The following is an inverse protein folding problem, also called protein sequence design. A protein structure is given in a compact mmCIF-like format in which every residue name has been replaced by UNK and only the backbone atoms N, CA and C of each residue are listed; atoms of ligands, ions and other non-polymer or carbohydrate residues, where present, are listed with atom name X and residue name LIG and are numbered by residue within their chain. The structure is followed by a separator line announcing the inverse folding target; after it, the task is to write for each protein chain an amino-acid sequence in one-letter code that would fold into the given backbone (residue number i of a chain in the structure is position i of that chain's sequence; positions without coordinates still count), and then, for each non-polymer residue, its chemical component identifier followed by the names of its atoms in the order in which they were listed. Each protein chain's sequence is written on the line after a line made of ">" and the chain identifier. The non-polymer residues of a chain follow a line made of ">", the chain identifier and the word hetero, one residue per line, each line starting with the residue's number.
data_IF_365741410926
#
_entry.id   IF_365741410926
#
_cell.length_a   1.000
_cell.length_b   1.000
_cell.length_c   1.000
_cell.angle_alpha   90.00
_cell.angle_beta   90.00
_cell.angle_gamma   90.00
#
_symmetry.space_group_name_H-M   'P 1'
#
loop_
_entity.id
_entity.type
_entity.pdbx_description
1 polymer ?
#
# COMPACT_ATOMS: atom_id res chain seq x y z
N UNK A 1 1.56 3.50 0.60
CA UNK A 1 0.08 2.88 -0.55
C UNK A 1 -0.66 3.29 -0.58
N UNK A 2 -1.07 4.19 0.60
CA UNK A 2 -2.31 4.42 1.25
C UNK A 2 -2.90 5.97 0.90
N UNK A 3 -1.30 7.00 1.24
CA UNK A 3 -1.71 8.34 0.97
C UNK A 3 -2.84 8.87 2.09
N UNK A 4 -3.93 9.95 1.81
CA UNK A 4 -4.59 11.05 2.70
C UNK A 4 -4.43 11.05 3.65
N UNK A 5 -5.09 10.91 4.51
CA UNK A 5 -5.01 10.88 6.05
C UNK A 5 -4.13 10.66 7.10
N UNK A 6 -3.69 9.04 6.30
CA UNK A 6 -2.78 8.28 6.76
C UNK A 6 -1.34 8.62 6.30
N UNK A 7 -0.67 9.43 5.57
CA UNK A 7 0.12 9.79 5.08
C UNK A 7 0.87 11.16 5.75
N UNK A 8 -0.22 11.89 5.86
CA UNK A 8 -0.54 13.21 7.10
C UNK A 8 0.36 12.76 8.44
N UNK A 9 -0.69 11.82 8.84
CA UNK A 9 -0.37 11.20 10.65
C UNK A 9 1.01 10.77 10.47
N UNK A 10 1.17 9.85 9.60
CA UNK A 10 2.41 9.36 9.40
C UNK A 10 3.62 9.94 9.57
N UNK A 11 4.08 11.06 8.52
CA UNK A 11 4.86 12.09 8.30
C UNK A 11 4.89 12.97 9.68
N UNK A 12 4.06 13.44 10.44
CA UNK A 12 3.94 14.15 11.42
C UNK A 12 4.67 13.63 12.83
N UNK A 13 4.63 11.99 12.42
CA UNK A 13 5.35 11.14 13.55
C UNK A 13 6.92 10.57 13.34
N UNK A 14 7.15 10.75 12.33
CA UNK A 14 8.62 10.57 11.51
C UNK A 14 9.92 10.95 12.37
N UNK A 15 10.69 10.11 12.64
CA UNK A 15 11.66 10.75 13.21
C UNK A 15 12.48 11.69 12.57
N UNK A 16 13.35 12.19 13.03
CA UNK A 16 14.15 13.43 12.37
C UNK A 16 15.45 12.68 11.29
N UNK A 17 14.80 13.26 9.71
CA UNK A 17 15.71 12.46 8.23
C UNK A 17 14.76 11.31 8.39
N UNK A 18 13.71 11.37 8.49
CA UNK A 18 13.34 9.94 8.04
C UNK A 18 13.19 9.83 6.79
N UNK A 19 12.63 8.47 6.19
CA UNK A 19 12.75 8.07 4.91
C UNK A 19 11.22 7.98 4.72
N UNK A 20 10.15 8.35 3.54
CA UNK A 20 9.06 7.38 2.83
C UNK A 20 9.21 7.17 1.75
N UNK A 21 9.04 5.95 1.34
CA UNK A 21 8.42 5.37 0.13
C UNK A 21 7.16 5.35 -0.10
N UNK A 22 6.81 5.56 -1.32
CA UNK A 22 5.62 6.24 -1.76
C UNK A 22 5.14 5.12 -3.42
N UNK A 23 4.60 4.27 -2.91
CA UNK A 23 4.29 3.47 -3.94
C UNK A 23 2.52 3.19 -4.37
N UNK A 24 1.65 4.10 -3.74
CA UNK A 24 0.55 4.29 -4.18
C UNK A 24 -0.55 5.49 -3.11
N UNK A 25 -1.54 5.82 -3.63
CA UNK A 25 -2.68 6.51 -2.73
C UNK A 25 -3.89 5.69 -3.11
N UNK A 26 -3.97 4.89 -2.39
CA UNK A 26 -5.46 4.10 -3.01
C UNK A 26 -6.28 4.87 -2.31
N UNK A 27 -6.71 5.27 -1.14
CA UNK A 27 -7.43 5.93 -0.46
C UNK A 27 -7.62 7.32 -1.48
N UNK A 28 -7.08 8.00 -2.47
CA UNK A 28 -7.27 9.03 -3.31
C UNK A 28 -7.94 8.56 -4.35
N UNK A 29 -7.97 7.37 -4.98
CA UNK A 29 -8.34 7.16 -6.11
C UNK A 29 -9.40 7.25 -6.86
N UNK A 30 -10.77 6.85 -5.74
CA UNK A 30 -12.18 7.39 -5.60
C UNK A 30 -12.55 8.58 -4.92
N UNK A 31 -11.65 9.53 -4.51
CA UNK A 31 -12.43 10.79 -4.08
C UNK A 31 -11.75 11.71 -4.80
N UNK A 32 -13.26 12.63 -4.80
CA UNK A 32 -12.34 14.15 -5.22
C UNK A 32 -11.74 14.68 -4.42
N UNK A 33 -10.53 15.24 -5.03
CA UNK A 33 -9.61 15.90 -4.38
C UNK A 33 -9.76 16.50 -3.29
N UNK A 34 -10.35 16.88 -2.39
CA UNK A 34 -10.51 17.98 -1.15
C UNK A 34 -9.45 17.28 -0.14
N UNK A 35 -9.25 16.05 0.02
CA UNK A 35 -8.37 15.67 0.82
C UNK A 35 -6.90 15.25 1.03
N UNK A 36 -6.56 16.01 0.08
CA UNK A 36 -5.11 16.32 0.16
C UNK A 36 -4.54 16.48 1.51
N UNK A 37 -3.28 15.78 2.06
CA UNK A 37 -2.53 16.33 3.09
C UNK A 37 -1.82 17.31 3.40
N UNK A 38 -2.37 18.14 4.23
CA UNK A 38 -1.52 19.29 4.37
C UNK A 38 -0.56 19.85 5.01
N UNK A 39 0.28 21.22 4.61
CA UNK A 39 1.37 21.30 5.28
C UNK A 39 2.91 20.21 4.87
N UNK A 40 2.29 19.39 3.66
CA UNK A 40 3.86 18.25 3.79
C UNK A 40 4.86 19.14 3.29
N UNK A 41 5.14 20.04 2.93
CA UNK A 41 6.53 21.07 2.36
C UNK A 41 6.81 21.56 4.01
N UNK A 42 6.13 21.79 4.39
CA UNK A 42 6.63 22.46 6.05
C UNK A 42 7.05 21.11 7.22
N UNK A 43 6.69 19.95 6.99
CA UNK A 43 6.90 18.77 7.57
C UNK A 43 7.75 18.12 6.98
N UNK A 44 8.16 18.42 6.08
CA UNK A 44 9.31 17.92 4.96
C UNK A 44 10.65 18.76 5.61
N UNK A 45 10.63 20.04 5.50
CA UNK A 45 11.35 20.73 5.94
C UNK A 45 12.11 20.66 7.50
N UNK A 46 10.69 20.93 8.10
CA UNK A 46 11.03 21.11 9.49
C UNK A 46 11.86 19.30 10.38
N UNK A 47 11.31 18.26 9.60
CA UNK A 47 12.16 17.27 10.11
C UNK A 47 13.18 16.58 8.72
N UNK A 48 13.08 17.45 7.73
CA UNK A 48 14.21 16.91 7.09
C UNK A 48 14.11 15.37 6.29
N UNK A 49 12.84 15.38 6.17
CA UNK A 49 12.25 14.19 5.58
C UNK A 49 13.01 13.57 4.01
N UNK A 50 12.72 12.94 3.65
CA UNK A 50 12.64 12.45 2.30
C UNK A 50 12.13 11.78 1.74
N UNK A 51 11.21 12.14 1.33
CA UNK A 51 10.39 11.29 0.23
C UNK A 51 10.30 10.91 -1.06
N UNK A 52 9.96 9.47 -1.33
CA UNK A 52 10.32 9.16 -2.90
C UNK A 52 9.44 7.67 -3.53
N UNK A 53 9.41 8.65 -4.82
CA UNK A 53 8.33 7.48 -4.96
C UNK A 53 8.19 6.10 -6.05
N UNK A 54 8.06 5.23 -6.65
CA UNK A 54 8.52 4.41 -7.14
C UNK A 54 7.16 3.69 -8.07
N UNK A 55 7.84 2.76 -8.86
CA UNK A 55 6.32 1.70 -9.89
C UNK A 55 7.28 0.66 -10.17
N UNK A 56 6.61 -0.23 -9.35
CA UNK A 56 7.02 -2.00 -9.61
C UNK A 56 7.63 -2.10 -10.86
N UNK A 57 7.24 -1.37 -11.76
CA UNK A 57 7.49 -1.85 -13.68
C UNK A 57 9.34 -1.36 -13.73
N UNK A 58 9.88 -0.76 -12.96
CA UNK A 58 11.34 0.01 -13.05
C UNK A 58 12.40 -1.00 -11.89
N UNK A 59 11.18 -2.26 -11.78
CA UNK A 59 11.97 -3.18 -11.16
C UNK A 59 12.11 -4.73 -12.09
N UNK A 60 11.45 -4.69 -13.32
CA UNK A 60 11.33 -6.01 -13.81
C UNK A 60 12.23 -6.68 -13.87
N UNK A 61 13.73 -6.70 -13.79
CA UNK A 61 15.01 -7.76 -14.16
C UNK A 61 15.03 -8.47 -12.80
N UNK A 62 14.62 -7.50 -11.14
CA UNK A 62 14.36 -8.11 -10.20
C UNK A 62 13.42 -8.97 -9.51
N UNK A 63 12.68 -8.51 -10.45
CA UNK A 63 11.45 -9.74 -9.88
C UNK A 63 10.92 -11.15 -9.69
N UNK A 64 12.11 -11.86 -10.58
CA UNK A 64 12.09 -13.16 -10.08
C UNK A 64 12.81 -13.48 -9.31
N UNK A 65 13.75 -13.05 -8.61
CA UNK A 65 14.89 -13.13 -7.84
C UNK A 65 13.93 -12.49 -6.26
N UNK A 66 12.87 -11.48 -6.16
CA UNK A 66 12.10 -11.04 -5.43
C UNK A 66 10.72 -12.44 -4.96
N UNK A 67 10.94 -13.26 -6.40
CA UNK A 67 9.30 -13.89 -6.45
C UNK A 67 10.26 -15.51 -5.17
N UNK A 68 11.23 -15.38 -5.74
CA UNK A 68 11.96 -16.67 -5.39
C UNK A 68 12.69 -16.78 -3.59
N UNK A 69 12.68 -15.16 -3.31
CA UNK A 69 13.05 -14.83 -1.96
C UNK A 69 11.79 -15.34 -1.09
N UNK A 70 10.68 -14.45 -1.96
CA UNK A 70 9.14 -14.56 -1.06
C UNK A 70 8.73 -15.98 -1.02
N UNK A 71 9.00 -16.70 -2.10
CA UNK A 71 8.87 -18.15 -1.61
C UNK A 71 9.39 -18.60 -0.89
N UNK A 72 10.85 -18.50 -0.70
CA UNK A 72 11.69 -19.16 0.22
C UNK A 72 10.80 -19.09 1.56
N UNK A 73 11.12 -17.63 2.22
CA UNK A 73 10.34 -16.81 3.06
C UNK A 73 8.94 -17.78 4.16
N UNK A 74 7.97 -17.86 2.87
CA UNK A 74 6.65 -18.19 3.19
C UNK A 74 6.81 -20.06 3.72
N UNK A 75 7.52 -21.02 2.65
CA UNK A 75 7.79 -22.09 2.90
C UNK A 75 8.68 -22.13 4.46
N UNK A 76 9.34 -21.08 4.85
CA UNK A 76 10.06 -21.26 6.28
C UNK A 76 9.09 -20.73 6.88
N UNK A 77 7.93 -20.22 6.97
CA UNK A 77 7.01 -20.12 7.90
C UNK A 77 7.48 -18.07 8.25
N UNK A 78 8.60 -17.55 7.60
CA UNK A 78 9.00 -16.43 7.94
C UNK A 78 7.80 -15.41 7.41
N UNK A 79 6.69 -15.66 6.46
CA UNK A 79 6.21 -14.93 6.04
C UNK A 79 4.89 -14.98 6.15
N UNK A 80 3.88 -14.33 6.99
CA UNK A 80 2.67 -14.58 7.12
C UNK A 80 1.38 -14.16 6.05
N UNK A 81 0.74 -15.05 5.54
CA UNK A 81 -0.39 -14.22 3.84
C UNK A 81 -1.23 -14.64 4.63
N UNK A 82 -2.07 -13.24 4.27
CA UNK A 82 -3.67 -13.44 5.04
C UNK A 82 -4.94 -13.54 3.97
N UNK A 83 -5.50 -14.19 3.38
CA UNK A 83 -6.41 -13.82 2.53
C UNK A 83 -7.62 -14.05 2.91
N UNK A 84 -8.51 -12.99 1.89
CA UNK A 84 -10.25 -12.96 1.98
C UNK A 84 -10.90 -13.21 1.42
N UNK A 85 -11.37 -14.65 1.02
CA UNK A 85 -11.94 -15.50 -0.34
C UNK A 85 -13.18 -15.38 -0.27
N UNK A 86 -13.96 -14.95 -1.58
CA UNK A 86 -14.90 -14.59 -2.06
C UNK A 86 -15.23 -15.95 -3.02
N UNK A 87 -16.69 -16.69 -3.68
CA UNK A 87 -16.73 -17.63 -3.92
C UNK A 87 -17.51 -17.42 -5.55
N UNK A 88 -16.93 -17.74 -6.42
CA UNK A 88 -17.61 -17.92 -7.99
C UNK A 88 -17.40 -16.31 -8.23
N UNK A 89 -17.77 -15.45 -9.48
CA UNK A 89 -17.96 -14.89 -10.47
C UNK A 89 -18.63 -13.66 -9.81
N UNK A 90 -19.72 -13.98 -9.82
CA UNK A 90 -21.10 -13.13 -8.88
C UNK A 90 -20.53 -12.51 -7.83
N UNK A 91 -19.42 -13.06 -7.20
CA UNK A 91 -19.38 -12.15 -5.71
C UNK A 91 -18.02 -11.14 -6.36
N UNK A 92 -17.65 -10.76 -7.34
CA UNK A 92 -16.52 -10.06 -7.77
C UNK A 92 -16.60 -8.18 -7.46
N UNK A 93 -17.91 -8.10 -7.75
CA UNK A 93 -18.28 -6.74 -7.58
C UNK A 93 -18.60 -6.58 -6.15
N UNK A 94 -18.87 -7.40 -4.99
CA UNK A 94 -19.23 -7.38 -3.95
C UNK A 94 -17.56 -6.95 -3.17
N UNK A 95 -16.75 -7.48 -4.02
CA UNK A 95 -15.16 -8.21 -3.11
C UNK A 95 -14.69 -6.76 -3.65
N UNK A 96 -15.13 -6.45 -4.58
CA UNK A 96 -14.24 -5.11 -4.84
C UNK A 96 -14.78 -3.47 -4.57
N UNK A 97 -15.94 -3.84 -4.06
CA UNK A 97 -16.34 -2.54 -3.02
C UNK A 97 -16.14 -2.80 -1.90
N UNK A 98 -16.30 -3.79 -1.07
CA UNK A 98 -15.21 -4.21 -0.08
C UNK A 98 -14.05 -3.61 0.13
N UNK A 99 -13.04 -4.23 -0.82
CA UNK A 99 -11.92 -4.00 -0.53
C UNK A 99 -11.57 -2.14 -0.57
N UNK A 100 -12.43 -1.58 -1.93
CA UNK A 100 -12.44 -0.28 -1.25
C UNK A 100 -12.75 1.05 -0.20
N UNK A 101 -13.76 -0.07 0.34
CA UNK A 101 -14.23 0.81 1.95
C UNK A 101 -12.67 -0.02 2.72
N UNK A 102 -12.49 -0.37 2.46
CA UNK A 102 -10.88 -0.96 3.42
C UNK A 102 -11.65 -2.44 4.36
N UNK A 103 -12.65 -2.83 3.97
CA UNK A 103 -13.27 -3.97 5.17
C UNK A 103 -12.32 -5.14 5.01
N UNK A 104 -11.56 -5.51 3.62
CA UNK A 104 -10.92 -6.45 3.98
C UNK A 104 -9.55 -6.79 4.90
N UNK A 105 -9.02 -7.86 5.11
CA UNK A 105 -8.12 -8.52 5.98
C UNK A 105 -7.01 -9.31 5.26
N UNK A 106 -5.88 -8.36 4.36
CA UNK A 106 -4.95 -9.40 3.47
C UNK A 106 -5.49 -9.04 2.27
N UNK A 107 -5.20 -10.08 1.37
CA UNK A 107 -5.17 -10.07 0.24
C UNK A 107 -7.00 -10.70 -0.66
N UNK A 108 -7.82 -9.72 -1.04
CA UNK A 108 -8.90 -10.22 -1.38
C UNK A 108 -8.71 -11.38 -2.67
N UNK A 109 -9.36 -12.32 -2.95
CA UNK A 109 -9.25 -13.65 -3.81
C UNK A 109 -10.54 -14.04 -4.21
N UNK A 110 -10.85 -14.14 -5.25
CA UNK A 110 -12.00 -14.79 -6.08
C UNK A 110 -11.77 -15.99 -6.57
N UNK A 111 -12.38 -17.07 -5.83
CA UNK A 111 -12.62 -18.61 -6.16
C UNK A 111 -13.55 -18.70 -7.15
N UNK A 112 -13.22 -19.01 -8.29
CA UNK A 112 -13.97 -19.54 -9.36
C UNK A 112 -14.49 -20.77 -9.57
#
# INVERSE_FOLDING_TARGET
>A
NVGGNLLEQALYRMRLKGRVVCCGAISQYDQDTTSSPKNIPGVIVTKRLKLEGFIVMDFQTENFKALEDLSKWFEAGQLKVFTEEYKGLDSAPLALINLLKGKNLGKTIIKI
#
